data_IF_196248630832
#
_entry.id   IF_196248630832
#
_cell.length_a   1.000
_cell.length_b   1.000
_cell.length_c   1.000
_cell.angle_alpha   90.00
_cell.angle_beta   90.00
_cell.angle_gamma   90.00
#
_symmetry.space_group_name_H-M   'P 1'
#
loop_
_entity.id
_entity.type
_entity.pdbx_description
1 polymer ?
#
# COMPACT_ATOMS: atom_id res chain seq x y z
N UNK A 1 -16.51 -6.32 -24.17
CA UNK A 1 -15.79 -5.90 -22.60
C UNK A 1 -14.06 -5.90 -22.85
N UNK A 2 -13.80 -4.29 -22.42
CA UNK A 2 -12.35 -3.95 -22.25
C UNK A 2 -12.17 -3.65 -20.93
N UNK A 3 -10.83 -3.66 -20.46
CA UNK A 3 -10.39 -3.51 -18.90
C UNK A 3 -8.72 -3.09 -19.55
N UNK A 4 -8.23 -2.53 -18.52
CA UNK A 4 -6.77 -2.22 -18.21
C UNK A 4 -6.39 -3.62 -17.95
N UNK A 5 -5.73 -3.86 -19.06
CA UNK A 5 -4.77 -5.06 -17.92
C UNK A 5 -3.76 -5.25 -16.98
N UNK A 6 -3.25 -4.03 -16.73
CA UNK A 6 -2.58 -3.75 -15.38
C UNK A 6 -2.46 -2.46 -15.33
N UNK A 7 -2.63 -1.76 -13.82
CA UNK A 7 -2.81 -0.57 -13.43
C UNK A 7 -1.58 -0.50 -12.52
N UNK A 8 -1.19 0.62 -12.13
CA UNK A 8 -0.54 1.01 -10.86
C UNK A 8 -0.46 2.05 -10.11
N UNK A 9 -0.67 1.82 -8.39
CA UNK A 9 -1.17 3.36 -7.53
C UNK A 9 -0.28 3.00 -6.71
N UNK A 10 0.02 4.24 -5.93
CA UNK A 10 0.47 4.92 -4.66
C UNK A 10 0.02 4.05 -3.67
N UNK A 11 0.37 3.93 -2.43
CA UNK A 11 -0.86 3.68 -1.47
C UNK A 11 -0.95 5.30 -0.90
N UNK A 12 -2.51 5.15 -0.73
CA UNK A 12 -3.27 6.13 0.25
C UNK A 12 -3.68 7.14 -1.13
N UNK A 13 -3.29 7.29 -2.15
CA UNK A 13 -3.81 7.55 -3.15
C UNK A 13 -5.45 6.90 -3.31
N UNK A 14 -5.94 7.33 -4.73
CA UNK A 14 -7.59 6.61 -5.39
C UNK A 14 -7.27 6.56 -6.23
N UNK A 15 -7.91 5.23 -7.00
CA UNK A 15 -7.52 4.36 -8.14
C UNK A 15 -8.72 4.34 -8.92
N UNK A 16 -9.13 4.70 -10.47
CA UNK A 16 -10.09 3.87 -11.21
C UNK A 16 -9.52 2.79 -11.74
N UNK A 17 -10.48 1.49 -11.71
CA UNK A 17 -10.14 0.26 -12.68
C UNK A 17 -10.93 0.15 -13.86
N UNK A 18 -10.49 0.82 -14.86
CA UNK A 18 -10.91 0.75 -15.86
C UNK A 18 -11.96 -0.28 -16.35
N UNK A 19 -13.31 -0.50 -16.55
CA UNK A 19 -13.93 -1.23 -16.97
C UNK A 19 -15.32 -1.05 -18.28
N UNK A 20 -15.49 -1.43 -19.59
CA UNK A 20 -16.60 -1.05 -20.18
C UNK A 20 -16.77 -2.24 -21.12
N UNK A 21 -18.05 -2.44 -21.18
CA UNK A 21 -18.95 -3.39 -21.90
C UNK A 21 -19.13 -2.88 -23.28
N UNK A 22 -19.82 -3.23 -24.48
CA UNK A 22 -20.84 -2.96 -25.40
C UNK A 22 -21.84 -4.17 -25.42
N UNK A 23 -22.71 -3.59 -25.86
CA UNK A 23 -24.53 -3.94 -26.09
C UNK A 23 -24.84 -3.72 -27.29
N UNK A 24 -25.06 -4.78 -28.37
CA UNK A 24 -26.08 -4.14 -29.47
C UNK A 24 -27.45 -3.23 -29.35
N UNK A 25 -27.54 -3.29 -28.71
CA UNK A 25 -29.19 -2.54 -27.95
C UNK A 25 -28.56 -1.99 -27.21
N UNK A 26 -27.60 -1.22 -26.61
CA UNK A 26 -27.27 -1.03 -25.35
C UNK A 26 -28.07 0.01 -24.86
N UNK A 27 -28.85 1.71 -26.09
CA UNK A 27 -29.49 2.49 -25.51
C UNK A 27 -30.89 1.63 -25.96
N UNK A 28 -31.58 0.79 -25.51
CA UNK A 28 -32.93 0.62 -25.98
C UNK A 28 -32.87 -0.76 -24.82
N UNK A 29 -31.78 -1.54 -24.32
CA UNK A 29 -31.78 -2.12 -23.45
C UNK A 29 -33.04 -1.23 -22.14
N UNK A 30 -33.75 -2.01 -22.08
CA UNK A 30 -34.98 -1.94 -20.31
C UNK A 30 -34.62 -3.25 -19.66
N UNK A 31 -33.88 -4.28 -19.33
CA UNK A 31 -33.50 -4.30 -18.48
C UNK A 31 -32.30 -3.83 -17.33
N UNK A 32 -32.24 -4.22 -16.18
CA UNK A 32 -31.63 -4.04 -15.00
C UNK A 32 -29.83 -4.67 -15.46
N UNK A 33 -29.19 -3.42 -15.50
CA UNK A 33 -27.59 -3.99 -15.82
C UNK A 33 -26.99 -3.71 -14.43
N UNK A 34 -26.35 -5.06 -14.56
CA UNK A 34 -26.10 -5.46 -12.88
C UNK A 34 -24.25 -5.41 -12.77
N UNK A 35 -23.41 -4.28 -12.49
CA UNK A 35 -21.88 -3.93 -12.04
C UNK A 35 -21.55 -4.64 -11.05
N UNK A 36 -20.64 -6.08 -10.99
CA UNK A 36 -19.76 -6.89 -10.30
C UNK A 36 -18.68 -6.94 -10.11
N UNK A 37 -17.83 -6.65 -8.90
CA UNK A 37 -16.35 -7.00 -8.63
C UNK A 37 -16.07 -7.24 -8.06
N UNK A 38 -15.13 -8.53 -8.55
CA UNK A 38 -14.57 -9.32 -7.61
C UNK A 38 -13.14 -9.64 -7.79
N UNK A 39 -12.30 -9.96 -6.71
CA UNK A 39 -10.72 -9.83 -6.44
C UNK A 39 -10.49 -11.15 -5.85
N UNK A 40 -9.14 -11.57 -5.98
CA UNK A 40 -8.70 -12.60 -6.19
C UNK A 40 -8.39 -13.70 -6.53
N UNK A 41 -9.96 -13.97 -7.17
CA UNK A 41 -10.67 -15.46 -7.52
C UNK A 41 -11.79 -15.28 -8.48
N UNK A 42 -11.54 -15.75 -9.71
CA UNK A 42 -12.78 -15.18 -10.67
C UNK A 42 -14.13 -15.80 -10.50
N UNK A 43 -14.28 -16.42 -9.49
CA UNK A 43 -15.63 -16.97 -9.08
C UNK A 43 -15.80 -16.32 -7.55
N UNK A 44 -15.07 -15.49 -7.24
CA UNK A 44 -15.27 -14.97 -5.42
C UNK A 44 -16.79 -14.51 -5.65
N UNK A 45 -16.85 -14.47 -4.42
CA UNK A 45 -18.21 -13.60 -3.66
C UNK A 45 -17.68 -12.21 -4.40
N UNK A 46 -18.98 -11.04 -5.03
CA UNK A 46 -18.54 -10.41 -5.44
C UNK A 46 -18.24 -8.96 -4.18
N UNK A 47 -17.28 -8.00 -3.94
CA UNK A 47 -17.50 -7.49 -2.90
C UNK A 47 -17.86 -6.25 -3.41
N UNK A 48 -17.93 -5.68 -4.67
CA UNK A 48 -18.96 -4.71 -4.79
C UNK A 48 -20.19 -5.40 -6.12
N UNK A 49 -21.39 -4.74 -5.86
CA UNK A 49 -22.22 -4.64 -6.34
C UNK A 49 -23.12 -3.33 -6.81
N UNK A 50 -23.66 -3.41 -7.77
CA UNK A 50 -24.36 -1.37 -8.14
C UNK A 50 -25.17 -2.81 -9.72
N UNK A 51 -26.39 -2.54 -9.07
CA UNK A 51 -27.39 -2.55 -9.97
C UNK A 51 -28.72 -1.07 -10.84
N UNK A 52 -28.50 -1.08 -12.49
CA UNK A 52 -29.25 0.04 -12.00
C UNK A 52 -30.28 -0.25 -13.58
N UNK A 53 -31.63 0.47 -13.70
CA UNK A 53 -32.26 0.38 -14.84
C UNK A 53 -32.64 1.73 -15.37
N UNK A 54 -32.90 1.33 -16.66
CA UNK A 54 -32.90 2.27 -17.87
C UNK A 54 -33.98 3.09 -17.19
N UNK A 55 -34.90 2.71 -16.62
CA UNK A 55 -36.55 3.56 -16.14
C UNK A 55 -36.53 3.69 -14.67
N UNK A 56 -35.59 4.18 -13.98
CA UNK A 56 -35.91 4.07 -12.68
C UNK A 56 -35.07 5.32 -12.27
N UNK A 57 -35.61 5.91 -11.45
CA UNK A 57 -35.11 7.28 -10.57
C UNK A 57 -33.78 7.22 -9.84
N UNK A 58 -33.54 5.60 -9.94
CA UNK A 58 -32.33 5.36 -9.01
C UNK A 58 -30.97 6.36 -9.59
N UNK A 59 -30.01 7.08 -8.86
CA UNK A 59 -29.05 7.94 -9.11
C UNK A 59 -27.78 7.01 -8.90
N UNK A 60 -27.08 7.53 -9.42
CA UNK A 60 -25.76 6.99 -9.15
C UNK A 60 -24.35 6.90 -8.39
N UNK A 61 -25.59 8.15 -7.21
CA UNK A 61 -25.13 8.30 -6.42
C UNK A 61 -25.30 6.79 -5.20
N UNK A 62 -26.50 6.17 -5.41
CA UNK A 62 -26.83 4.69 -4.88
C UNK A 62 -25.32 3.77 -5.17
N UNK A 63 -24.85 3.88 -5.99
CA UNK A 63 -23.78 3.00 -5.70
C UNK A 63 -22.48 3.37 -5.49
N UNK A 64 -22.45 4.46 -4.75
CA UNK A 64 -21.59 5.40 -3.39
C UNK A 64 -21.36 4.18 -2.36
N UNK A 65 -20.56 3.40 -2.02
CA UNK A 65 -19.87 3.00 -1.18
C UNK A 65 -18.58 4.45 -0.47
N UNK A 66 -18.52 3.75 1.27
CA UNK A 66 -17.07 4.49 1.80
C UNK A 66 -16.12 4.46 0.77
N UNK A 67 -16.05 3.28 0.93
CA UNK A 67 -14.05 2.64 -0.13
C UNK A 67 -14.47 3.12 -1.53
N UNK A 68 -15.38 2.09 -1.98
CA UNK A 68 -15.77 1.57 -3.41
C UNK A 68 -17.01 2.29 -4.18
N UNK A 69 -16.91 2.96 -5.42
CA UNK A 69 -17.65 3.65 -5.82
C UNK A 69 -17.99 3.67 -7.24
N UNK A 70 -18.93 3.21 -8.13
CA UNK A 70 -18.96 3.13 -9.54
C UNK A 70 -18.98 4.44 -10.06
N UNK A 71 -17.85 4.15 -11.05
CA UNK A 71 -16.77 5.70 -11.79
C UNK A 71 -17.25 5.19 -13.06
N UNK A 72 -18.90 5.88 -13.58
CA UNK A 72 -19.05 5.79 -15.06
C UNK A 72 -20.76 5.49 -14.99
N UNK A 73 -21.37 5.52 -15.88
CA UNK A 73 -22.81 4.72 -16.13
C UNK A 73 -23.33 3.35 -16.69
N UNK A 74 -23.62 2.60 -16.09
CA UNK A 74 -23.17 1.39 -16.43
C UNK A 74 -24.82 1.23 -18.11
N UNK A 75 -25.51 2.37 -18.29
CA UNK A 75 -25.89 2.50 -19.10
C UNK A 75 -25.69 3.09 -20.45
N UNK A 76 -24.62 3.54 -20.00
CA UNK A 76 -23.74 3.59 -21.57
C UNK A 76 -22.54 2.50 -21.44
N UNK A 77 -22.50 1.65 -20.94
CA UNK A 77 -21.79 0.62 -20.77
C UNK A 77 -20.49 0.71 -20.24
N UNK A 78 -20.62 2.04 -19.57
CA UNK A 78 -18.93 2.15 -18.76
C UNK A 78 -19.19 1.56 -17.04
N UNK A 79 -18.68 0.71 -16.50
CA UNK A 79 -18.41 -0.24 -15.46
C UNK A 79 -17.07 0.09 -14.47
N UNK A 80 -16.40 0.72 -14.67
CA UNK A 80 -15.34 1.39 -13.78
C UNK A 80 -15.64 1.65 -12.45
N UNK A 81 -14.63 1.20 -11.40
CA UNK A 81 -14.59 1.06 -10.14
C UNK A 81 -13.91 2.06 -9.76
N UNK A 82 -14.27 2.82 -8.39
CA UNK A 82 -13.30 3.76 -7.95
C UNK A 82 -13.16 2.98 -6.70
N UNK A 83 -11.72 3.00 -6.16
CA UNK A 83 -11.04 2.54 -4.96
C UNK A 83 -10.79 3.15 -4.17
N UNK A 84 -10.96 4.19 -3.48
CA UNK A 84 -10.39 5.12 -2.21
C UNK A 84 -9.53 4.46 -1.56
N UNK A 85 -8.40 5.34 -1.04
CA UNK A 85 -7.20 5.09 -0.35
C UNK A 85 -6.89 3.88 0.02
N UNK A 86 -6.09 3.15 -1.27
CA UNK A 86 -5.77 2.21 -1.84
C UNK A 86 -4.83 1.75 -0.57
N UNK A 87 -4.57 0.84 -0.11
CA UNK A 87 -3.62 0.16 0.85
C UNK A 87 -3.08 -1.44 -0.17
N UNK A 88 -1.92 -1.43 0.30
CA UNK A 88 -1.32 -2.59 -0.05
C UNK A 88 -1.54 -4.17 0.12
N UNK A 89 -2.35 -4.28 0.65
CA UNK A 89 -3.81 -5.58 0.94
C UNK A 89 -4.75 -5.21 -0.48
N UNK A 90 -5.15 -4.25 -1.21
CA UNK A 90 -5.13 -4.13 -2.63
C UNK A 90 -4.76 -5.00 -3.67
N UNK A 91 -3.46 -4.88 -3.45
CA UNK A 91 -2.42 -5.67 -4.60
C UNK A 91 -3.04 -6.60 -5.01
N UNK A 92 -3.27 -7.38 -6.43
CA UNK A 92 -3.64 -7.97 -6.69
C UNK A 92 -4.63 -8.35 -8.07
N UNK A 93 -4.94 -9.57 -8.61
CA UNK A 93 -6.19 -9.44 -9.45
C UNK A 93 -6.99 -9.11 -8.92
N UNK A 94 -8.55 -8.63 -9.92
CA UNK A 94 -9.39 -8.36 -9.88
C UNK A 94 -10.03 -8.51 -11.05
N UNK A 95 -11.65 -8.79 -11.11
CA UNK A 95 -12.28 -9.15 -12.26
C UNK A 95 -13.84 -8.34 -12.33
N UNK A 96 -13.75 -7.28 -13.36
CA UNK A 96 -14.79 -6.89 -13.88
C UNK A 96 -16.06 -7.75 -14.44
N UNK A 97 -17.37 -8.07 -13.54
CA UNK A 97 -18.14 -8.78 -14.39
C UNK A 97 -19.90 -7.77 -14.03
N UNK A 98 -20.33 -8.09 -15.82
CA UNK A 98 -21.51 -7.61 -16.01
C UNK A 98 -22.54 -8.45 -16.34
N UNK A 99 -23.77 -8.79 -15.29
CA UNK A 99 -25.02 -9.03 -15.31
C UNK A 99 -26.02 -8.58 -16.36
N UNK A 100 -26.84 -9.27 -17.36
CA UNK A 100 -27.78 -8.67 -17.56
C UNK A 100 -29.22 -9.16 -17.54
N UNK A 101 -29.76 -8.90 -17.25
CA UNK A 101 -31.19 -9.50 -16.29
C UNK A 101 -31.82 -9.99 -17.55
N UNK A 102 -31.75 -9.93 -18.73
CA UNK A 102 -32.74 -10.77 -19.76
C UNK A 102 -31.71 -11.50 -20.62
N UNK A 103 -30.61 -11.92 -20.07
CA UNK A 103 -29.31 -12.33 -20.56
C UNK A 103 -28.77 -13.66 -19.51
N UNK A 104 -28.65 -15.07 -19.94
CA UNK A 104 -27.96 -15.97 -19.18
C UNK A 104 -26.80 -16.33 -18.65
N UNK A 105 -26.00 -15.42 -19.57
CA UNK A 105 -24.11 -15.43 -19.49
C UNK A 105 -24.11 -13.61 -18.96
N UNK A 106 -23.10 -13.75 -18.04
CA UNK A 106 -22.06 -12.98 -17.53
C UNK A 106 -21.22 -12.34 -18.82
N UNK A 107 -20.70 -11.17 -18.96
CA UNK A 107 -19.25 -11.03 -19.50
C UNK A 107 -18.73 -10.61 -17.86
N UNK A 108 -17.06 -11.04 -18.51
CA UNK A 108 -16.33 -10.92 -16.96
C UNK A 108 -14.81 -10.73 -17.77
N UNK A 109 -13.97 -9.95 -17.52
CA UNK A 109 -12.40 -9.26 -17.62
C UNK A 109 -11.58 -8.98 -16.59
N UNK A 110 -10.85 -9.59 -16.42
CA UNK A 110 -9.60 -9.54 -15.01
C UNK A 110 -8.53 -8.22 -15.69
N UNK A 111 -8.22 -7.47 -14.52
CA UNK A 111 -7.33 -6.34 -14.68
C UNK A 111 -6.47 -7.13 -13.47
N UNK A 112 -5.44 -6.22 -13.00
CA UNK A 112 -4.38 -6.65 -12.20
C UNK A 112 -4.03 -5.16 -11.51
N UNK A 113 -4.16 -4.77 -10.36
CA UNK A 113 -3.72 -3.74 -9.20
C UNK A 113 -2.31 -3.84 -8.88
N UNK A 114 -1.21 -3.35 -9.16
CA UNK A 114 -0.07 -3.06 -8.23
C UNK A 114 0.03 -2.01 -7.51
N UNK A 115 0.33 -1.56 -6.24
CA UNK A 115 0.00 -0.57 -5.07
C UNK A 115 1.21 -1.12 -4.39
N UNK A 116 2.30 0.25 -5.12
CA UNK A 116 3.44 0.63 -4.56
C UNK A 116 3.31 1.53 -3.22
N UNK A 117 4.34 1.34 -2.79
CA UNK A 117 4.87 2.43 -1.58
C UNK A 117 6.19 2.45 -1.53
N UNK A 118 6.46 3.87 -0.67
CA UNK A 118 7.52 3.98 0.08
C UNK A 118 7.97 2.73 1.75
N UNK A 119 9.20 2.82 1.86
CA UNK A 119 9.04 1.76 3.08
C UNK A 119 8.88 2.68 4.58
N UNK A 120 8.35 2.16 5.14
CA UNK A 120 7.71 2.35 6.22
C UNK A 120 8.53 1.66 7.79
N UNK A 121 9.26 2.54 8.41
CA UNK A 121 9.95 1.35 9.45
C UNK A 121 8.69 1.61 10.64
N UNK A 122 8.14 0.77 10.60
CA UNK A 122 6.99 0.34 11.45
C UNK A 122 7.82 0.34 13.53
N UNK A 123 8.72 -0.34 13.64
CA UNK A 123 9.26 -0.52 14.76
C UNK A 123 10.94 -0.40 14.40
N UNK A 124 11.42 -0.05 15.91
CA UNK A 124 12.97 0.00 16.04
C UNK A 124 12.90 -0.57 17.24
N UNK A 125 13.32 -1.86 17.80
CA UNK A 125 13.51 -2.32 19.45
C UNK A 125 14.79 -2.99 19.71
N UNK A 126 15.17 -3.23 21.08
CA UNK A 126 16.01 -3.81 21.57
C UNK A 126 15.48 -5.60 21.98
N UNK A 127 15.56 -6.17 21.47
CA UNK A 127 15.13 -7.62 22.04
C UNK A 127 16.37 -8.36 22.63
N UNK A 128 15.55 -9.17 23.59
CA UNK A 128 16.98 -10.08 23.66
C UNK A 128 16.44 -11.46 23.05
N UNK A 129 17.79 -11.95 22.75
CA UNK A 129 17.39 -13.35 22.50
C UNK A 129 17.60 -14.62 23.68
N UNK A 130 16.89 -15.12 23.47
CA UNK A 130 17.25 -16.33 24.81
C UNK A 130 18.56 -17.50 24.53
N UNK A 131 19.74 -16.34 24.47
CA UNK A 131 20.90 -17.66 24.87
C UNK A 131 21.16 -17.85 26.34
N UNK A 132 21.91 -18.65 26.48
CA UNK A 132 22.27 -19.51 28.12
C UNK A 132 21.95 -18.50 28.85
N UNK A 133 21.67 -19.36 30.17
CA UNK A 133 20.92 -18.11 31.33
C UNK A 133 22.53 -16.81 31.70
N UNK A 134 23.56 -16.98 31.65
CA UNK A 134 25.01 -16.22 31.40
C UNK A 134 25.07 -15.24 30.23
N UNK A 135 24.63 -15.82 29.13
CA UNK A 135 24.61 -14.57 27.84
C UNK A 135 23.53 -14.23 26.57
N UNK A 136 22.39 -13.33 27.76
CA UNK A 136 21.77 -12.87 26.73
C UNK A 136 22.22 -12.16 25.50
N UNK A 137 22.32 -12.40 24.87
CA UNK A 137 22.66 -11.71 23.81
C UNK A 137 21.71 -10.23 22.93
N UNK A 138 21.47 -8.82 23.38
CA UNK A 138 20.60 -8.10 22.72
C UNK A 138 20.88 -7.29 21.39
N UNK A 139 19.61 -7.63 20.68
CA UNK A 139 19.56 -7.35 19.37
C UNK A 139 18.97 -5.99 19.19
N UNK A 140 19.37 -4.65 18.08
CA UNK A 140 18.22 -4.09 17.68
C UNK A 140 17.11 -4.67 16.48
N UNK A 141 16.07 -4.61 16.97
CA UNK A 141 15.35 -5.39 15.16
C UNK A 141 14.72 -4.25 14.49
N UNK A 142 14.41 -4.15 13.67
CA UNK A 142 13.80 -3.01 12.94
C UNK A 142 12.97 -4.07 11.48
N UNK A 143 11.34 -3.47 12.03
CA UNK A 143 10.68 -3.97 11.24
C UNK A 143 10.64 -3.03 9.99
N UNK A 144 10.20 -3.04 8.70
CA UNK A 144 9.86 -2.31 8.14
C UNK A 144 8.59 -2.66 6.61
N UNK A 145 7.91 -1.74 6.74
CA UNK A 145 6.95 -2.49 5.63
C UNK A 145 6.75 -1.84 4.02
N UNK A 146 6.97 -1.97 2.88
CA UNK A 146 6.93 -1.26 1.46
C UNK A 146 6.50 -1.92 0.08
N UNK A 147 6.16 -1.51 -0.40
CA UNK A 147 6.03 -2.19 -1.90
C UNK A 147 6.78 -1.62 -3.20
N UNK A 148 7.72 -1.99 -4.01
CA UNK A 148 8.77 -3.28 -3.91
C UNK A 148 9.28 -3.70 -1.79
N UNK A 149 9.44 -4.70 -1.59
CA UNK A 149 9.59 -5.17 -0.26
C UNK A 149 10.36 -4.47 0.11
N UNK A 150 11.14 -3.59 1.37
CA UNK A 150 12.27 -2.75 1.35
C UNK A 150 13.24 -3.91 2.12
N UNK A 151 14.50 -3.49 0.88
CA UNK A 151 16.14 -3.74 1.96
C UNK A 151 16.39 -2.96 3.06
N UNK A 152 16.73 -3.46 4.19
CA UNK A 152 17.06 -3.07 5.44
C UNK A 152 18.55 -2.89 5.34
N UNK A 153 19.16 -2.25 5.82
CA UNK A 153 20.34 -1.63 5.66
C UNK A 153 21.01 -0.89 7.34
N UNK A 154 21.68 -1.41 8.25
CA UNK A 154 22.42 -0.93 9.09
C UNK A 154 23.46 0.30 9.30
N UNK A 155 23.24 1.61 9.82
CA UNK A 155 24.10 2.41 9.53
C UNK A 155 24.52 2.35 11.39
N UNK A 156 25.80 2.67 11.47
CA UNK A 156 26.65 3.70 12.32
C UNK A 156 26.03 4.74 12.93
N UNK A 157 27.42 5.36 13.84
CA UNK A 157 26.50 6.90 14.20
C UNK A 157 27.35 7.61 12.78
N UNK A 158 28.11 7.59 12.85
CA UNK A 158 28.53 8.19 11.65
C UNK A 158 28.63 8.04 10.16
N UNK A 159 27.31 7.07 9.95
CA UNK A 159 26.47 6.94 8.48
C UNK A 159 27.52 5.97 7.81
N UNK A 160 28.57 5.02 8.07
CA UNK A 160 29.09 4.05 8.10
C UNK A 160 28.38 2.36 7.83
N UNK A 161 28.11 2.00 6.69
CA UNK A 161 27.66 0.88 6.55
C UNK A 161 27.70 -0.15 7.69
N UNK A 162 27.37 -0.99 8.61
CA UNK A 162 27.81 -2.03 8.94
C UNK A 162 27.96 -3.22 8.44
N UNK A 163 28.92 -3.79 8.76
CA UNK A 163 29.66 -5.08 7.69
C UNK A 163 28.49 -6.55 8.34
N UNK A 164 28.26 -6.70 9.36
CA UNK A 164 27.02 -7.41 9.87
C UNK A 164 25.43 -7.13 9.25
N UNK A 165 25.14 -7.75 8.12
CA UNK A 165 23.89 -7.62 7.01
C UNK A 165 22.95 -7.70 8.22
N UNK A 166 23.12 -7.94 9.02
CA UNK A 166 21.87 -8.40 9.85
C UNK A 166 21.36 -9.76 9.72
N UNK A 167 20.27 -10.22 10.42
CA UNK A 167 19.42 -11.60 10.35
C UNK A 167 18.39 -10.86 10.08
N UNK A 168 17.67 -11.73 8.54
CA UNK A 168 16.50 -11.12 8.04
C UNK A 168 15.34 -12.12 8.03
N UNK A 169 14.24 -11.82 8.31
CA UNK A 169 12.93 -12.54 8.75
C UNK A 169 11.92 -11.42 7.68
N UNK A 170 11.07 -12.51 6.79
CA UNK A 170 9.75 -11.64 6.17
C UNK A 170 9.19 -12.35 6.82
N UNK A 171 8.14 -11.21 7.79
CA UNK A 171 7.09 -11.28 8.57
C UNK A 171 5.48 -10.95 7.20
N UNK A 172 5.36 -11.52 5.89
CA UNK A 172 4.57 -11.23 5.06
C UNK A 172 5.04 -11.03 3.86
N UNK A 173 4.37 -10.39 2.81
CA UNK A 173 4.44 -10.26 1.29
C UNK A 173 5.11 -8.70 1.13
N UNK A 174 4.90 -8.00 1.73
CA UNK A 174 5.38 -6.80 2.02
C UNK A 174 6.24 -6.29 3.32
N UNK A 175 6.63 -6.92 4.00
CA UNK A 175 7.29 -6.61 4.82
C UNK A 175 8.44 -6.89 5.00
N UNK A 176 9.12 -6.84 5.72
CA UNK A 176 10.72 -7.28 5.79
C UNK A 176 11.22 -6.52 7.75
N UNK A 177 11.94 -7.78 8.32
CA UNK A 177 12.21 -7.87 9.82
C UNK A 177 13.91 -7.93 9.55
N UNK A 178 14.71 -6.87 9.93
CA UNK A 178 16.02 -7.29 10.32
C UNK A 178 16.94 -7.22 11.48
N UNK A 179 17.61 -7.88 12.03
CA UNK A 179 18.42 -7.78 13.48
C UNK A 179 19.60 -7.93 13.67
N UNK A 180 19.94 -6.93 14.39
CA UNK A 180 21.91 -6.86 14.39
C UNK A 180 22.31 -7.14 15.84
N UNK A 181 23.22 -7.33 15.95
CA UNK A 181 23.49 -6.94 17.39
C UNK A 181 24.13 -5.99 17.92
N UNK A 182 23.40 -5.12 19.42
CA UNK A 182 23.27 -3.89 19.77
C UNK A 182 24.05 -4.22 20.63
N UNK A 183 24.76 -3.30 21.17
CA UNK A 183 25.86 -2.73 22.27
C UNK A 183 25.04 -1.38 23.27
N UNK A 184 25.40 -1.49 24.43
CA UNK A 184 24.49 -0.74 25.35
C UNK A 184 25.39 0.66 25.17
N UNK A 185 24.52 1.90 24.33
CA UNK A 185 25.38 3.07 24.02
C UNK A 185 25.50 3.34 22.55
N UNK A 186 25.47 2.58 21.86
CA UNK A 186 25.75 2.40 20.23
C UNK A 186 24.44 2.99 20.01
N UNK A 187 24.57 4.02 18.55
CA UNK A 187 24.29 4.93 17.78
C UNK A 187 24.03 4.00 16.72
N UNK A 188 22.69 3.22 16.77
CA UNK A 188 22.52 2.63 15.17
C UNK A 188 21.56 3.23 14.33
N UNK A 189 21.34 3.53 13.39
CA UNK A 189 20.34 3.62 12.20
C UNK A 189 19.79 2.43 11.73
N UNK A 190 18.71 1.88 11.84
CA UNK A 190 17.98 1.47 10.53
C UNK A 190 17.51 2.31 9.15
N UNK A 191 17.75 1.70 7.87
CA UNK A 191 17.50 2.34 6.60
C UNK A 191 16.78 0.99 6.05
N UNK A 192 15.39 1.59 5.64
CA UNK A 192 14.68 0.44 4.89
C UNK A 192 14.85 1.62 3.16
N UNK A 193 14.99 0.82 2.44
CA UNK A 193 15.16 1.11 0.98
C UNK A 193 14.35 -0.06 -0.05
N UNK A 194 13.44 0.98 -1.46
CA UNK A 194 13.06 0.56 -1.79
C UNK A 194 13.17 0.90 -3.28
N UNK A 195 12.59 0.86 -4.91
CA UNK A 195 12.12 1.33 -5.47
C UNK A 195 11.41 2.77 -5.55
N UNK A 196 10.58 3.22 -4.67
CA UNK A 196 9.89 4.32 -4.57
C UNK A 196 10.77 4.89 -3.66
N UNK A 197 11.55 4.86 -2.68
CA UNK A 197 12.55 5.61 -1.48
C UNK A 197 13.22 5.21 -0.48
N UNK A 198 13.12 5.91 0.62
CA UNK A 198 13.48 4.96 1.46
C UNK A 198 13.16 5.80 3.20
N UNK A 199 13.09 5.15 4.22
CA UNK A 199 12.41 5.24 5.61
C UNK A 199 13.94 5.23 6.47
N UNK A 200 14.33 6.26 7.40
CA UNK A 200 15.37 5.93 8.26
C UNK A 200 14.77 6.13 10.12
N UNK A 201 15.13 5.43 10.82
CA UNK A 201 15.26 5.40 12.41
C UNK A 201 16.18 4.82 12.71
N UNK A 202 16.52 5.96 14.07
CA UNK A 202 17.88 5.78 14.94
C UNK A 202 17.75 5.40 16.51
N UNK A 203 18.54 4.30 16.65
CA UNK A 203 18.09 4.18 18.49
C UNK A 203 19.45 3.94 18.96
N UNK A 204 19.70 4.77 20.08
CA UNK A 204 18.73 5.78 21.04
C UNK A 204 18.33 6.63 20.03
N UNK A 205 16.40 6.99 20.10
CA UNK A 205 16.30 8.42 19.45
C UNK A 205 16.69 9.51 20.20
N UNK A 206 17.67 9.88 21.19
CA UNK A 206 17.81 10.71 21.65
C UNK A 206 19.12 11.51 20.49
N UNK A 207 19.53 10.78 20.31
CA UNK A 207 21.01 11.07 19.67
C UNK A 207 20.28 11.59 18.07
N UNK A 208 19.12 11.50 17.13
CA UNK A 208 18.52 12.42 16.22
C UNK A 208 18.32 14.00 16.75
N UNK A 209 17.45 13.72 17.99
CA UNK A 209 16.61 15.44 18.24
C UNK A 209 17.60 15.71 18.93
N UNK A 210 18.75 15.31 19.73
CA UNK A 210 20.01 16.63 20.18
C UNK A 210 20.57 17.20 19.26
N UNK A 211 21.36 16.02 18.13
CA UNK A 211 21.81 17.18 17.04
C UNK A 211 20.83 17.82 15.94
N UNK A 212 19.26 18.02 15.73
CA UNK A 212 18.63 19.04 15.38
C UNK A 212 18.50 20.31 16.52
N UNK A 213 18.58 20.15 17.81
CA UNK A 213 18.47 21.21 18.95
C UNK A 213 20.04 21.67 18.89
N UNK A 214 20.88 21.10 18.63
CA UNK A 214 22.63 21.73 18.27
C UNK A 214 22.62 22.81 17.11
N UNK A 215 21.86 22.18 16.17
CA UNK A 215 22.01 23.12 14.93
C UNK A 215 21.42 24.09 14.93
N UNK A 216 19.98 23.96 15.41
CA UNK A 216 18.95 25.25 15.47
C UNK A 216 19.86 26.35 16.75
N UNK A 217 20.54 25.41 17.87
CA UNK A 217 20.77 26.74 18.98
C UNK A 217 22.42 27.68 18.23
N UNK A 218 23.26 26.25 17.62
CA UNK A 218 24.44 27.43 17.03
C UNK A 218 23.73 28.13 15.99
N UNK A 219 22.67 27.76 14.44
CA UNK A 219 22.53 29.00 14.03
C UNK A 219 22.23 30.27 14.51
N UNK A 220 21.20 29.77 15.92
CA UNK A 220 20.74 31.10 16.63
C UNK A 220 22.15 31.82 16.80
N UNK A 221 22.89 31.41 17.70
CA UNK A 221 24.39 31.90 18.33
C UNK A 221 24.95 32.25 17.03
N UNK A 222 25.19 32.10 15.70
CA UNK A 222 25.65 32.77 14.78
C UNK A 222 24.90 34.13 13.85
N UNK A 223 24.03 33.76 14.00
CA UNK A 223 22.91 35.05 13.66
C UNK A 223 22.67 36.32 14.85
N UNK A 224 23.41 35.67 15.94
CA UNK A 224 23.45 36.93 16.88
C UNK A 224 24.70 37.75 17.09
N UNK A 225 25.83 36.75 16.65
CA UNK A 225 27.46 36.94 16.32
C UNK A 225 27.08 38.62 15.02
N UNK A 226 26.21 38.11 14.47
CA UNK A 226 26.22 38.76 13.01
C UNK A 226 25.71 40.28 13.14
N UNK A 227 25.20 40.97 14.12
CA UNK A 227 24.86 42.12 14.27
C UNK A 227 25.42 42.76 15.53
#
# INVERSE_FOLDING_TARGET
MAVSPEVTVSRGEDIVLNCSFTHPDQQFYSGAITVKWLARASNAAPFFSCSLKNDSTERLSDCSGFRYSLAGDPRRGELSLLIKKVELNDDGEYFCRVELDRQKEYLQKETKLHVTSEPQILSLLVVATPSTPDSATRRLQCEAEGHPRPKIVWLSASRFLIDDQGEESQSGPFRLISSVAYLEGADLTCRAENAQGHAERTYPESSSSAARTELQSTLRLFMETLK
#
